data_IF_945017216582
#
_entry.id   IF_945017216582
#
_cell.length_a   1.000
_cell.length_b   1.000
_cell.length_c   1.000
_cell.angle_alpha   90.00
_cell.angle_beta   90.00
_cell.angle_gamma   90.00
#
_symmetry.space_group_name_H-M   'P 1'
#
loop_
_entity.id
_entity.type
_entity.pdbx_description
1 polymer ?
#
# COMPACT_ATOMS: atom_id res chain seq x y z
N UNK A 1 -2.33 22.02 -32.31
CA UNK A 1 -2.16 22.99 -31.10
C UNK A 1 -2.56 22.55 -29.63
N UNK A 2 -2.25 21.80 -29.07
CA UNK A 2 -0.75 21.36 -28.57
C UNK A 2 -0.32 22.63 -27.57
N UNK A 3 -0.61 22.83 -26.05
CA UNK A 3 0.47 22.36 -25.05
C UNK A 3 -0.73 22.04 -23.76
N UNK A 4 -0.99 21.23 -22.85
CA UNK A 4 -0.08 21.15 -21.82
C UNK A 4 0.12 19.75 -21.64
N UNK A 5 0.59 18.54 -21.59
CA UNK A 5 0.53 17.36 -21.18
C UNK A 5 1.59 16.92 -20.45
N UNK A 6 1.98 18.23 -20.67
CA UNK A 6 3.82 17.81 -20.10
C UNK A 6 4.66 17.63 -19.22
N UNK A 7 4.15 17.88 -18.05
CA UNK A 7 3.86 18.02 -16.48
C UNK A 7 4.21 16.36 -15.57
N UNK A 8 3.76 15.26 -16.10
CA UNK A 8 4.14 14.15 -15.65
C UNK A 8 5.10 13.72 -16.15
N UNK A 9 6.67 13.75 -15.76
CA UNK A 9 7.66 13.31 -16.00
C UNK A 9 7.54 12.28 -15.42
N UNK A 10 7.21 11.07 -15.86
CA UNK A 10 6.81 9.87 -14.45
C UNK A 10 8.71 9.05 -15.13
N UNK A 11 9.45 9.67 -14.45
CA UNK A 11 11.11 8.63 -14.94
C UNK A 11 10.73 7.17 -14.94
N UNK A 12 10.91 6.91 -16.23
CA UNK A 12 11.31 5.63 -16.35
C UNK A 12 13.11 5.61 -16.76
N UNK A 13 13.18 4.66 -15.78
CA UNK A 13 14.58 4.46 -15.25
C UNK A 13 14.62 3.17 -14.34
N UNK A 14 15.07 2.04 -15.11
CA UNK A 14 15.57 0.64 -13.97
C UNK A 14 15.01 -0.27 -13.41
N UNK A 15 14.45 -1.14 -14.24
CA UNK A 15 13.90 -2.52 -14.04
C UNK A 15 15.05 -3.27 -14.65
N UNK A 16 16.33 -3.70 -13.40
CA UNK A 16 17.07 -4.70 -13.28
C UNK A 16 17.48 -5.36 -12.27
N UNK A 17 17.75 -6.42 -11.75
CA UNK A 17 18.34 -7.30 -10.75
C UNK A 17 18.28 -7.36 -9.25
N UNK A 18 17.73 -6.75 -8.55
CA UNK A 18 17.11 -7.70 -7.32
C UNK A 18 15.51 -7.31 -6.53
N UNK A 19 14.99 -7.87 -6.93
CA UNK A 19 13.39 -8.12 -7.47
C UNK A 19 12.70 -8.11 -6.01
N UNK A 20 12.63 -8.40 -4.98
CA UNK A 20 12.22 -8.01 -3.70
C UNK A 20 11.91 -6.81 -2.79
N UNK A 21 13.38 -6.31 -2.73
CA UNK A 21 13.83 -5.04 -2.34
C UNK A 21 13.31 -3.66 -2.97
N UNK A 22 13.73 -3.92 -4.26
CA UNK A 22 13.01 -2.72 -4.67
C UNK A 22 11.35 -2.68 -4.78
N UNK A 23 10.17 -3.74 -4.83
CA UNK A 23 9.18 -3.25 -4.79
C UNK A 23 8.41 -3.21 -3.40
N UNK A 24 8.88 -3.53 -2.57
CA UNK A 24 8.38 -3.18 -0.65
C UNK A 24 8.87 -1.64 -0.73
N UNK A 25 9.93 -1.30 -1.30
CA UNK A 25 10.33 0.41 -0.92
C UNK A 25 9.46 1.35 -2.13
N UNK A 26 9.44 0.79 -3.37
CA UNK A 26 8.67 1.40 -3.96
C UNK A 26 7.05 1.47 -3.62
N UNK A 27 6.41 0.49 -3.48
CA UNK A 27 4.99 0.23 -2.76
C UNK A 27 4.86 1.24 -1.62
N UNK A 28 6.08 1.73 -0.80
CA UNK A 28 6.12 2.44 0.15
C UNK A 28 6.31 3.91 0.04
N UNK A 29 7.08 4.04 -0.85
CA UNK A 29 7.27 5.91 -1.63
C UNK A 29 6.00 5.77 -2.30
N UNK A 30 5.19 5.22 -3.43
CA UNK A 30 3.29 5.29 -3.70
C UNK A 30 2.52 5.51 -2.32
N UNK A 31 2.52 4.79 -1.42
CA UNK A 31 1.38 4.81 -0.28
C UNK A 31 1.99 6.57 0.17
N UNK A 32 3.29 6.92 0.51
CA UNK A 32 3.69 7.88 1.20
C UNK A 32 3.17 9.08 -0.16
N UNK A 33 3.49 8.96 -0.97
CA UNK A 33 2.95 10.05 -2.35
C UNK A 33 1.48 10.03 -1.92
N UNK A 34 0.38 9.28 -2.17
CA UNK A 34 -0.84 9.03 -2.42
C UNK A 34 -0.99 9.66 -0.48
N UNK A 35 -1.20 9.30 0.09
CA UNK A 35 -0.91 10.07 1.27
C UNK A 35 -0.80 11.65 1.72
N UNK A 36 0.24 11.90 1.22
CA UNK A 36 0.59 13.65 0.94
C UNK A 36 -0.02 14.26 0.46
N UNK A 37 -0.28 13.47 -0.82
CA UNK A 37 -0.95 14.09 -1.86
C UNK A 37 -2.80 14.76 -1.73
N UNK A 38 -3.49 13.60 -0.68
CA UNK A 38 -4.88 13.76 -0.42
C UNK A 38 -4.31 14.83 0.92
N UNK A 39 -3.78 15.60 1.55
CA UNK A 39 -3.85 16.04 2.93
C UNK A 39 -3.39 17.62 2.50
N UNK A 40 -2.31 17.64 1.43
CA UNK A 40 -1.90 19.18 1.20
C UNK A 40 -2.88 20.13 0.85
N UNK A 41 -4.21 19.30 -0.12
CA UNK A 41 -5.44 20.23 -0.19
C UNK A 41 -5.87 20.70 1.23
N UNK A 42 -5.99 20.32 2.16
CA UNK A 42 -7.07 19.86 3.32
C UNK A 42 -6.27 21.18 4.56
N UNK A 43 -5.18 20.90 4.11
CA UNK A 43 -3.91 21.53 5.54
C UNK A 43 -3.70 23.36 4.94
N UNK A 44 -3.13 23.83 5.46
CA UNK A 44 -2.50 25.41 5.73
C UNK A 44 -0.88 24.72 5.70
N UNK A 45 -0.33 25.28 4.39
CA UNK A 45 1.17 25.06 4.36
C UNK A 45 1.91 24.58 5.27
N UNK A 46 1.75 25.45 6.72
CA UNK A 46 2.37 25.44 8.01
C UNK A 46 1.87 24.18 8.87
N UNK A 47 0.76 23.60 8.45
CA UNK A 47 0.60 22.47 9.28
C UNK A 47 0.63 21.24 8.17
N UNK A 48 0.95 21.73 6.70
CA UNK A 48 1.13 20.30 6.09
C UNK A 48 2.21 19.94 6.35
N UNK A 49 3.41 20.77 6.21
CA UNK A 49 4.74 20.64 6.57
C UNK A 49 5.52 20.27 7.73
N UNK A 50 4.79 20.45 8.90
CA UNK A 50 4.34 19.92 10.22
C UNK A 50 4.04 18.64 10.30
N UNK A 51 3.01 17.80 9.29
CA UNK A 51 2.30 17.02 9.12
C UNK A 51 3.47 15.84 8.30
N UNK A 52 3.47 16.51 7.09
CA UNK A 52 4.94 15.42 6.38
C UNK A 52 6.17 15.23 6.74
N UNK A 53 6.80 16.03 7.97
CA UNK A 53 8.02 15.51 8.37
C UNK A 53 7.33 14.13 9.50
N UNK A 54 6.50 14.80 10.68
CA UNK A 54 5.97 13.51 11.46
C UNK A 54 5.78 12.49 10.69
N UNK A 55 4.81 12.39 9.63
CA UNK A 55 4.64 11.42 8.49
C UNK A 55 5.64 11.20 8.25
N UNK A 56 6.64 11.21 7.37
CA UNK A 56 7.52 10.80 6.77
C UNK A 56 8.33 9.82 7.82
N UNK A 57 8.52 10.68 8.93
CA UNK A 57 9.51 9.85 10.12
C UNK A 57 9.22 8.62 10.57
N UNK A 58 7.62 8.58 10.93
CA UNK A 58 6.46 7.72 11.14
C UNK A 58 6.71 6.71 10.31
N UNK A 59 6.36 7.42 9.48
CA UNK A 59 6.30 6.19 8.22
C UNK A 59 7.45 5.17 7.54
N UNK A 60 8.49 6.11 7.99
CA UNK A 60 10.00 5.28 7.66
C UNK A 60 10.39 4.36 8.82
N UNK A 61 10.15 4.69 10.39
CA UNK A 61 10.53 3.71 11.20
C UNK A 61 9.61 2.85 11.17
N UNK A 62 8.37 3.26 11.00
CA UNK A 62 7.29 1.78 11.15
C UNK A 62 7.76 0.95 10.03
N UNK A 63 8.22 1.29 8.88
CA UNK A 63 8.37 0.31 7.79
C UNK A 63 9.72 -0.61 8.09
N UNK A 64 10.89 0.06 8.67
CA UNK A 64 11.77 -0.67 8.71
C UNK A 64 11.59 -1.52 9.59
N UNK A 65 10.94 -1.24 10.79
CA UNK A 65 10.35 -2.15 12.19
C UNK A 65 10.06 -3.54 11.51
N UNK A 66 8.37 -3.26 10.47
CA UNK A 66 8.05 -4.15 10.45
C UNK A 66 8.80 -4.92 8.86
N UNK A 67 9.21 -4.43 8.13
CA UNK A 67 10.21 -5.10 7.50
C UNK A 67 11.37 -6.33 7.94
N UNK A 68 12.22 -5.49 9.21
CA UNK A 68 12.80 -6.49 10.17
C UNK A 68 12.24 -7.73 10.67
N UNK A 69 10.38 -7.42 11.23
CA UNK A 69 9.58 -7.91 11.47
C UNK A 69 9.24 -9.61 10.84
N UNK A 70 9.20 -9.12 9.49
CA UNK A 70 9.72 -10.15 8.17
C UNK A 70 9.98 -11.66 8.51
N UNK A 71 9.37 -12.25 9.39
CA UNK A 71 10.41 -13.38 9.53
C UNK A 71 10.57 -14.65 8.91
N UNK A 72 9.78 -14.98 7.52
CA UNK A 72 9.92 -15.80 6.88
C UNK A 72 9.64 -14.63 5.67
N UNK A 73 10.74 -15.11 4.73
CA UNK A 73 11.03 -14.71 3.16
C UNK A 73 9.61 -15.21 2.19
N UNK A 74 8.95 -16.14 2.53
CA UNK A 74 8.08 -17.00 2.29
C UNK A 74 6.81 -16.88 2.62
N UNK A 75 6.40 -16.66 3.69
CA UNK A 75 4.90 -16.86 4.53
C UNK A 75 4.09 -16.20 3.93
N UNK A 76 3.31 -15.08 3.25
CA UNK A 76 2.88 -14.30 2.97
C UNK A 76 1.56 -14.26 3.64
N UNK A 77 1.16 -15.20 4.15
CA UNK A 77 -0.40 -15.45 4.81
C UNK A 77 0.80 -14.93 6.33
N UNK A 78 1.66 -15.44 7.17
CA UNK A 78 2.13 -15.32 8.30
C UNK A 78 2.62 -14.28 8.68
N UNK A 79 3.06 -13.27 7.23
CA UNK A 79 3.55 -11.77 7.57
C UNK A 79 2.21 -11.53 7.86
N UNK A 80 1.12 -11.09 7.00
CA UNK A 80 -0.52 -10.23 7.41
C UNK A 80 -0.61 -10.83 8.73
N UNK A 81 -1.03 -12.03 8.98
CA UNK A 81 -1.44 -12.75 10.58
C UNK A 81 -0.52 -11.55 11.68
N UNK A 82 0.66 -11.74 11.21
CA UNK A 82 1.55 -10.56 12.67
C UNK A 82 1.12 -9.16 12.35
N UNK A 83 1.24 -9.32 11.30
CA UNK A 83 0.47 -7.24 11.03
C UNK A 83 -0.39 -7.01 11.58
N UNK A 84 -1.59 -7.84 11.21
CA UNK A 84 -2.86 -7.57 11.96
C UNK A 84 -3.08 -7.21 13.75
N UNK A 85 -2.12 -8.33 14.08
CA UNK A 85 -1.70 -8.88 15.58
C UNK A 85 -0.90 -7.51 16.53
N UNK A 86 -0.14 -6.73 15.28
CA UNK A 86 0.57 -5.57 16.21
C UNK A 86 -0.23 -4.26 15.49
N UNK A 87 -1.76 -4.08 15.04
CA UNK A 87 -2.17 -2.64 14.88
C UNK A 87 -2.24 -2.29 16.16
N UNK A 88 -1.59 -1.29 16.80
CA UNK A 88 -2.34 -0.69 18.02
C UNK A 88 -3.38 0.30 17.87
N UNK A 89 -3.88 0.78 16.62
CA UNK A 89 -4.41 2.15 16.17
C UNK A 89 -6.05 1.32 15.85
N UNK A 90 -7.27 2.46 16.25
CA UNK A 90 -8.52 1.66 16.16
C UNK A 90 -8.74 2.47 14.53
N UNK A 91 -8.98 1.51 14.26
CA UNK A 91 -9.68 1.89 12.08
C UNK A 91 -10.26 0.69 11.74
N UNK A 92 -10.29 0.75 10.15
CA UNK A 92 -10.91 -0.38 9.33
C UNK A 92 -9.34 -0.85 8.37
N UNK A 93 -9.96 -2.33 8.49
CA UNK A 93 -9.17 -3.40 7.88
C UNK A 93 -9.32 -3.05 6.40
N UNK A 94 -8.97 -2.94 5.54
CA UNK A 94 -9.64 -2.99 3.93
C UNK A 94 -8.52 -3.54 3.06
N UNK A 95 -9.02 -4.29 1.99
CA UNK A 95 -8.37 -5.27 0.90
C UNK A 95 -8.84 -4.65 -0.16
N UNK A 96 -7.75 -4.01 -0.75
CA UNK A 96 -8.20 -3.74 -2.62
C UNK A 96 -7.77 -4.52 -3.32
N UNK A 97 -8.70 -4.95 -4.50
CA UNK A 97 -8.78 -5.94 -5.43
C UNK A 97 -8.96 -7.83 -4.57
N UNK A 98 -9.97 -7.97 -4.22
CA UNK A 98 -10.03 -9.79 -3.45
C UNK A 98 -10.16 -10.73 -4.15
N UNK A 99 -10.76 -10.25 -5.55
CA UNK A 99 -10.92 -11.50 -6.87
C UNK A 99 -11.52 -12.52 -5.62
N UNK A 100 -11.17 -14.12 -5.53
CA UNK A 100 -11.86 -14.84 -5.03
C UNK A 100 -11.79 -14.63 -3.39
N UNK A 101 -11.71 -13.80 -3.02
CA UNK A 101 -11.79 -13.92 -1.52
C UNK A 101 -11.15 -14.36 -0.35
N UNK A 102 -9.76 -14.75 -1.04
CA UNK A 102 -9.03 -15.43 -0.13
C UNK A 102 -8.35 -15.38 1.27
N UNK A 103 -7.67 -14.18 0.70
CA UNK A 103 -7.40 -13.29 2.38
C UNK A 103 -7.93 -12.90 2.92
N UNK A 104 -9.10 -12.26 3.11
CA UNK A 104 -10.33 -11.93 3.87
C UNK A 104 -10.72 -12.38 4.70
N UNK A 105 -11.14 -13.74 3.72
CA UNK A 105 -11.96 -15.05 4.83
C UNK A 105 -10.89 -15.64 5.46
N UNK A 106 -9.42 -15.90 5.19
CA UNK A 106 -8.81 -16.14 6.16
C UNK A 106 -8.92 -15.27 7.45
N UNK A 107 -8.25 -13.66 7.31
CA UNK A 107 -8.38 -13.20 7.90
C UNK A 107 -9.87 -13.00 9.07
N UNK A 108 -10.69 -12.59 8.32
CA UNK A 108 -11.96 -12.73 8.96
C UNK A 108 -12.46 -14.16 10.31
N UNK A 109 -11.97 -15.04 9.81
CA UNK A 109 -11.61 -16.43 10.44
C UNK A 109 -10.83 -16.43 11.67
N UNK A 110 -9.71 -15.47 11.13
CA UNK A 110 -8.32 -15.90 12.62
C UNK A 110 -8.81 -14.58 13.47
N UNK A 111 -9.37 -13.82 13.27
CA UNK A 111 -9.68 -12.34 13.83
C UNK A 111 -11.17 -12.34 13.61
N UNK A 112 -12.07 -13.04 14.55
CA UNK A 112 -13.64 -12.80 13.94
C UNK A 112 -14.61 -11.60 15.13
N UNK A 113 -13.31 -11.12 15.54
CA UNK A 113 -13.76 -9.54 16.31
C UNK A 113 -13.39 -8.31 15.52
N UNK A 114 -12.92 -8.50 14.27
CA UNK A 114 -12.44 -7.21 13.57
C UNK A 114 -13.30 -7.64 12.13
N UNK A 115 -13.39 -6.76 11.55
CA UNK A 115 -14.49 -6.26 10.25
C UNK A 115 -13.06 -5.25 9.38
N UNK A 116 -13.49 -7.12 8.06
CA UNK A 116 -12.92 -6.19 7.15
C UNK A 116 -13.43 -6.11 6.03
N UNK A 117 -13.29 -5.41 4.83
CA UNK A 117 -13.80 -4.49 4.28
C UNK A 117 -13.32 -5.14 3.02
N UNK A 118 -14.10 -5.31 1.69
CA UNK A 118 -13.46 -5.83 0.78
C UNK A 118 -13.93 -5.00 -0.70
N UNK A 119 -12.58 -4.35 -1.22
CA UNK A 119 -13.08 -3.53 -2.37
C UNK A 119 -12.66 -3.81 -3.49
N UNK A 120 -13.39 -4.69 -4.50
CA UNK A 120 -13.10 -4.47 -6.01
C UNK A 120 -13.82 -4.29 -6.96
N UNK A 121 -13.52 -4.22 -8.19
CA UNK A 121 -14.67 -3.96 -9.50
C UNK A 121 -15.71 -5.22 -9.30
N UNK A 122 -15.12 -6.46 -9.25
CA UNK A 122 -16.07 -7.62 -9.46
C UNK A 122 -16.11 -7.95 -10.72
N UNK A 123 -15.27 -7.09 -11.36
CA UNK A 123 -15.73 -7.30 -13.49
C UNK A 123 -14.00 -7.59 -13.73
N UNK A 124 -12.86 -7.72 -12.84
CA UNK A 124 -11.83 -7.94 -13.48
C UNK A 124 -11.23 -6.53 -13.21
N UNK A 125 -9.56 -6.61 -14.24
CA UNK A 125 -9.14 -5.41 -14.75
C UNK A 125 -9.75 -4.80 -15.83
N UNK A 126 -9.72 -3.26 -15.69
CA UNK A 126 -10.62 -2.59 -16.79
C UNK A 126 -10.13 -2.83 -17.99
N UNK A 127 -8.71 -2.78 -18.51
CA UNK A 127 -8.00 -3.44 -19.68
C UNK A 127 -7.11 -4.79 -19.57
N UNK A 128 -6.50 -4.84 -20.14
CA UNK A 128 -5.52 -5.87 -20.55
C UNK A 128 -4.26 -5.57 -20.55
N UNK A 129 -3.66 -6.02 -19.42
CA UNK A 129 -2.08 -5.94 -18.47
C UNK A 129 -1.95 -7.35 -19.21
N UNK A 130 -1.32 -7.77 -20.15
CA UNK A 130 -0.57 -8.95 -20.51
C UNK A 130 -1.14 -10.48 -20.35
N UNK A 131 -0.38 -11.11 -20.28
CA UNK A 131 -1.17 -12.56 -20.83
C UNK A 131 -2.01 -13.26 -20.24
N UNK A 132 -2.54 -13.04 -18.67
CA UNK A 132 -3.66 -13.51 -18.16
C UNK A 132 -4.54 -12.94 -18.04
N UNK A 133 -5.95 -13.21 -18.83
CA UNK A 133 -7.07 -12.78 -18.97
C UNK A 133 -7.59 -14.08 -17.88
N UNK A 134 -8.51 -13.41 -17.17
CA UNK A 134 -9.26 -14.12 -15.87
C UNK A 134 -10.80 -13.54 -16.36
#
# INVERSE_FOLDING_TARGET
>A
MTEDINNFQLVRGFLAKSHCTNFHQRLLDLIQISVLGSVEKELSPEEFSKFAIIFRRTFSETSSKYIELATEPNACEANMINAIRHVEIDGYYLEFGVYKVGTINLMARLFPHQNFHGFDSFYGLHEKWGPYDV
#
